data_IF_545721049688
#
_entry.id   IF_545721049688
#
_cell.length_a   1.000
_cell.length_b   1.000
_cell.length_c   1.000
_cell.angle_alpha   90.00
_cell.angle_beta   90.00
_cell.angle_gamma   90.00
#
_symmetry.space_group_name_H-M   'P 1'
#
loop_
_entity.id
_entity.type
_entity.pdbx_description
1 polymer ?
#
# COMPACT_ATOMS: atom_id res chain seq x y z
N UNK A 1 16.05 -0.16 -21.40
CA UNK A 1 15.68 0.59 -20.37
C UNK A 1 15.15 0.16 -18.97
N UNK A 2 15.86 0.25 -17.74
CA UNK A 2 14.97 -0.23 -16.65
C UNK A 2 13.93 0.01 -15.97
N UNK A 3 13.04 -0.90 -15.87
CA UNK A 3 11.58 -0.33 -14.84
C UNK A 3 11.98 0.25 -13.85
N UNK A 4 10.70 0.85 -13.08
CA UNK A 4 11.12 2.18 -11.71
C UNK A 4 11.50 0.80 -10.80
N UNK A 5 12.47 0.81 -9.84
CA UNK A 5 12.21 -0.22 -8.97
C UNK A 5 12.64 0.75 -7.31
N UNK A 6 11.04 0.51 -6.34
CA UNK A 6 10.94 1.44 -5.10
C UNK A 6 12.64 1.08 -4.11
N UNK A 7 13.27 2.07 -3.81
CA UNK A 7 14.08 1.79 -3.02
C UNK A 7 13.52 1.30 -1.76
N UNK A 8 14.13 0.70 -1.08
CA UNK A 8 13.47 0.57 0.48
C UNK A 8 15.22 0.88 1.10
N UNK A 9 15.07 1.89 2.16
CA UNK A 9 15.97 2.57 3.18
C UNK A 9 15.30 1.80 4.24
N UNK A 10 15.98 0.73 5.25
CA UNK A 10 15.88 -0.02 6.35
C UNK A 10 15.24 1.18 7.40
N UNK A 11 15.86 2.25 7.17
CA UNK A 11 15.78 3.56 8.48
C UNK A 11 14.68 4.65 8.16
N UNK A 12 13.77 4.38 7.60
CA UNK A 12 12.14 4.87 7.15
C UNK A 12 12.19 6.72 7.24
N UNK A 13 14.09 7.17 6.81
CA UNK A 13 14.59 8.45 6.91
C UNK A 13 14.42 9.58 5.35
N UNK A 14 14.36 8.54 4.12
CA UNK A 14 14.33 9.84 2.47
C UNK A 14 12.69 10.01 2.66
N UNK A 15 12.71 11.43 2.78
CA UNK A 15 11.15 11.95 2.61
C UNK A 15 11.13 12.00 1.31
N UNK A 16 11.52 11.25 0.04
CA UNK A 16 10.89 11.26 -0.74
C UNK A 16 10.07 9.54 -1.63
N UNK A 17 10.17 8.93 -0.61
CA UNK A 17 9.06 7.74 -0.78
C UNK A 17 8.17 7.74 0.25
N UNK A 18 6.57 7.83 -0.10
CA UNK A 18 5.59 7.67 0.55
C UNK A 18 5.58 7.41 1.68
N UNK A 19 5.68 7.93 2.61
CA UNK A 19 5.68 7.08 3.71
C UNK A 19 4.33 6.78 4.23
N UNK A 20 4.13 5.60 4.58
CA UNK A 20 3.24 4.19 4.90
C UNK A 20 1.70 5.00 5.42
N UNK A 21 0.84 4.84 5.43
CA UNK A 21 -0.21 5.98 5.38
C UNK A 21 -1.40 5.37 6.36
N UNK A 22 -1.86 5.47 7.37
CA UNK A 22 -2.83 4.65 8.31
C UNK A 22 -4.46 4.83 7.75
N UNK A 23 -5.04 4.33 7.45
CA UNK A 23 -6.28 4.21 6.90
C UNK A 23 -7.14 3.63 8.30
N UNK A 24 -8.75 4.06 8.11
CA UNK A 24 -9.64 3.15 8.94
C UNK A 24 -11.01 3.66 7.53
N UNK A 25 -11.32 1.83 7.73
CA UNK A 25 -12.60 1.37 6.99
C UNK A 25 -14.02 1.59 8.11
N UNK A 26 -14.79 2.59 7.74
CA UNK A 26 -15.94 1.74 8.69
C UNK A 26 -16.81 1.37 7.84
N UNK A 27 -17.38 -0.25 8.35
CA UNK A 27 -17.70 -1.06 7.68
C UNK A 27 -19.06 -1.47 8.00
N UNK A 28 -19.96 -0.39 8.45
CA UNK A 28 -21.17 -0.41 8.70
C UNK A 28 -22.24 -0.54 7.60
N UNK A 29 -22.92 -1.88 7.52
CA UNK A 29 -24.04 -1.95 6.30
C UNK A 29 -23.22 -2.12 4.53
N UNK A 30 -21.91 -2.54 5.05
CA UNK A 30 -21.55 -2.86 4.10
C UNK A 30 -20.99 -4.24 3.99
N UNK A 31 -20.79 -4.89 2.28
CA UNK A 31 -21.05 -6.24 2.13
C UNK A 31 -19.05 -6.60 2.64
N UNK A 32 -19.60 -7.87 2.99
CA UNK A 32 -18.46 -8.40 3.86
C UNK A 32 -16.48 -7.90 2.76
N UNK A 33 -17.53 -9.21 1.81
CA UNK A 33 -16.56 -9.36 0.39
C UNK A 33 -15.60 -7.93 0.27
N UNK A 34 -16.49 -6.79 -0.10
CA UNK A 34 -16.15 -6.11 -0.50
C UNK A 34 -15.12 -5.13 0.09
N UNK A 35 -15.36 -4.89 1.12
CA UNK A 35 -14.54 -4.26 2.43
C UNK A 35 -13.53 -5.16 2.77
N UNK A 36 -13.41 -6.47 2.45
CA UNK A 36 -12.26 -7.14 2.30
C UNK A 36 -10.97 -7.25 1.21
N UNK A 37 -11.67 -6.78 -0.11
CA UNK A 37 -11.07 -6.50 -1.35
C UNK A 37 -10.32 -5.35 -1.27
N UNK A 38 -11.52 -4.52 -0.78
CA UNK A 38 -10.20 -3.17 -0.59
C UNK A 38 -9.43 -2.70 0.30
N UNK A 39 -9.85 -3.60 1.49
CA UNK A 39 -8.68 -3.81 2.79
C UNK A 39 -7.33 -4.53 2.12
N UNK A 40 -7.09 -5.16 1.30
CA UNK A 40 -6.16 -6.19 0.78
C UNK A 40 -5.64 -5.61 -0.22
N UNK A 41 -6.10 -4.84 -1.36
CA UNK A 41 -5.65 -3.67 -1.84
C UNK A 41 -4.60 -2.62 -1.21
N UNK A 42 -5.33 -2.21 -0.11
CA UNK A 42 -4.85 -1.14 0.43
C UNK A 42 -3.52 -1.32 1.34
N UNK A 43 -3.35 -2.78 1.72
CA UNK A 43 -2.25 -3.47 2.41
C UNK A 43 -1.40 -3.69 1.66
N UNK A 44 -1.72 -3.91 0.31
CA UNK A 44 -0.87 -4.67 -0.76
C UNK A 44 -0.42 -3.34 -1.52
N UNK A 45 -0.87 -2.29 -1.60
CA UNK A 45 -0.62 -1.09 -1.76
C UNK A 45 -0.48 -1.39 -3.45
N UNK A 46 -1.21 -1.72 -3.44
CA UNK A 46 -1.94 -1.73 -5.40
C UNK A 46 -2.25 -0.80 -6.07
N UNK A 47 -2.60 0.22 -5.28
CA UNK A 47 -3.25 1.24 -5.49
C UNK A 47 -2.24 2.53 -5.19
N UNK A 48 -0.91 2.06 -5.50
CA UNK A 48 0.18 3.13 -5.52
C UNK A 48 1.09 2.62 -6.48
N UNK A 49 1.44 3.81 -7.30
CA UNK A 49 2.06 4.08 -9.01
C UNK A 49 3.29 3.17 -8.36
N UNK A 50 4.73 2.89 -7.28
CA UNK A 50 5.18 1.85 -7.04
C UNK A 50 4.92 0.71 -6.47
N UNK A 51 3.54 0.15 -6.55
CA UNK A 51 3.58 -1.22 -6.81
C UNK A 51 4.39 -1.81 -7.34
N UNK A 52 5.05 -2.85 -6.52
CA UNK A 52 5.93 -4.08 -7.22
C UNK A 52 5.55 -4.95 -6.59
N UNK A 53 5.55 -6.18 -7.09
CA UNK A 53 5.00 -7.35 -6.76
C UNK A 53 5.72 -8.00 -5.80
N UNK A 54 7.13 -8.26 -5.61
CA UNK A 54 7.57 -8.55 -4.40
C UNK A 54 8.15 -8.21 -3.56
N UNK A 55 7.73 -6.93 -3.57
CA UNK A 55 7.59 -5.99 -2.33
C UNK A 55 6.33 -5.49 -1.31
N UNK A 56 6.47 -5.40 -0.21
CA UNK A 56 5.52 -4.54 0.21
C UNK A 56 5.21 -3.64 0.35
N UNK A 57 4.52 -3.15 -0.75
CA UNK A 57 4.26 -1.30 -0.86
C UNK A 57 3.25 -0.37 0.00
N UNK A 58 2.43 -1.35 1.07
CA UNK A 58 1.54 -1.61 1.38
C UNK A 58 1.27 -0.24 2.47
N UNK A 59 -0.12 0.08 2.57
CA UNK A 59 0.07 1.36 3.68
C UNK A 59 -0.97 0.45 4.95
N UNK A 60 -1.15 1.10 5.99
CA UNK A 60 -1.78 0.34 7.25
C UNK A 60 -3.06 0.66 7.18
#
# INVERSE_FOLDING_TARGET
MKTYLPKIDRLNRTVDEQPRKWHVIDANGAVLGKVATTAADLLRGKNKPTFTPHLDTGDF
#
